data_IF_477844324504
#
_entry.id   IF_477844324504
#
_cell.length_a   1.000
_cell.length_b   1.000
_cell.length_c   1.000
_cell.angle_alpha   90.00
_cell.angle_beta   90.00
_cell.angle_gamma   90.00
#
_symmetry.space_group_name_H-M   'P 1'
#
loop_
_entity.id
_entity.type
_entity.pdbx_description
1 polymer ?
#
# COMPACT_ATOMS: atom_id res chain seq x y z
N UNK A 1 4.42 12.83 5.68
CA UNK A 1 4.67 10.99 5.89
C UNK A 1 3.54 10.74 5.13
N UNK A 2 3.33 9.28 4.81
CA UNK A 2 2.20 8.92 3.62
C UNK A 2 1.26 8.01 4.40
N UNK A 3 -0.08 8.57 4.20
CA UNK A 3 -1.75 8.23 4.71
C UNK A 3 -2.28 6.94 3.53
N UNK A 4 -2.59 6.08 3.99
CA UNK A 4 -3.30 5.15 3.65
C UNK A 4 -4.58 4.97 4.10
N UNK A 5 -5.65 4.91 3.08
CA UNK A 5 -6.79 4.94 2.92
C UNK A 5 -7.39 3.60 2.51
N UNK A 6 -8.34 3.45 3.44
CA UNK A 6 -9.38 2.41 2.17
C UNK A 6 -9.81 3.02 1.17
N UNK A 7 -10.38 2.30 0.09
CA UNK A 7 -11.15 3.44 -0.95
C UNK A 7 -12.71 3.12 -1.17
N UNK A 8 -13.13 2.18 -0.62
CA UNK A 8 -14.61 1.75 -0.21
C UNK A 8 -15.01 2.37 1.08
N UNK A 9 -14.48 2.63 2.27
CA UNK A 9 -14.89 3.21 3.52
C UNK A 9 -14.62 4.93 3.91
N UNK A 10 -13.49 5.06 3.24
CA UNK A 10 -12.91 6.64 3.07
C UNK A 10 -11.90 6.16 4.91
N UNK A 11 -11.67 5.21 5.09
CA UNK A 11 -11.02 5.30 6.86
C UNK A 11 -9.24 4.97 6.20
N UNK A 12 -8.76 5.64 7.29
CA UNK A 12 -7.30 5.59 7.22
C UNK A 12 -7.11 4.00 7.81
N UNK A 13 -6.10 3.25 7.56
CA UNK A 13 -5.78 1.64 7.30
C UNK A 13 -4.47 1.83 8.06
N UNK A 14 -3.43 3.25 7.73
CA UNK A 14 -2.14 3.28 8.37
C UNK A 14 -1.33 4.66 8.34
N UNK A 15 0.18 4.51 7.95
CA UNK A 15 0.75 5.23 7.95
C UNK A 15 2.07 4.60 7.42
N UNK A 16 2.99 4.62 6.69
CA UNK A 16 3.70 4.38 5.92
C UNK A 16 4.87 5.77 5.34
N UNK A 17 6.18 5.58 5.09
CA UNK A 17 7.30 6.06 4.97
C UNK A 17 7.42 6.27 3.35
N UNK A 18 7.84 8.05 3.18
CA UNK A 18 8.20 7.98 1.54
C UNK A 18 8.56 6.87 0.78
N UNK A 19 9.91 6.27 1.45
CA UNK A 19 10.41 4.97 0.97
C UNK A 19 9.57 3.53 0.71
N UNK A 20 8.88 3.67 1.57
CA UNK A 20 7.76 2.57 1.54
C UNK A 20 6.82 2.64 0.30
N UNK A 21 6.19 3.79 0.11
CA UNK A 21 5.56 4.29 -1.07
C UNK A 21 6.40 4.52 -2.36
N UNK A 22 7.47 4.88 -2.03
CA UNK A 22 8.17 4.19 -3.37
C UNK A 22 8.40 2.42 -3.88
N UNK A 23 8.45 2.13 -2.93
CA UNK A 23 8.28 0.63 -3.07
C UNK A 23 6.90 0.29 -3.66
N UNK A 24 6.10 0.88 -3.12
CA UNK A 24 4.58 0.23 -3.49
C UNK A 24 4.28 0.41 -4.97
N UNK A 25 4.43 1.74 -5.11
CA UNK A 25 4.47 2.37 -6.78
C UNK A 25 5.61 1.41 -7.91
N UNK A 26 6.97 1.34 -7.43
CA UNK A 26 7.54 0.20 -8.01
C UNK A 26 7.29 -0.96 -8.30
N UNK A 27 6.75 -1.95 -7.57
CA UNK A 27 6.26 -3.14 -7.40
C UNK A 27 4.84 -3.55 -8.25
N UNK A 28 4.20 -2.26 -8.29
CA UNK A 28 2.77 -2.10 -9.49
C UNK A 28 3.45 -1.21 -10.53
N UNK A 29 4.51 -1.36 -11.13
CA UNK A 29 4.95 -1.08 -12.49
C UNK A 29 4.71 0.12 -12.71
N UNK A 30 3.75 1.10 -11.97
CA UNK A 30 3.23 2.58 -12.21
C UNK A 30 3.43 3.12 -13.31
N UNK A 31 3.18 3.05 -14.53
CA UNK A 31 3.52 3.88 -15.70
C UNK A 31 2.91 5.16 -15.98
N UNK A 32 1.97 5.77 -14.87
CA UNK A 32 1.57 7.11 -14.45
C UNK A 32 1.54 7.20 -13.10
N UNK A 33 2.17 8.15 -13.25
CA UNK A 33 2.35 9.46 -11.48
C UNK A 33 1.26 9.61 -11.38
N UNK A 34 -0.32 10.04 -11.69
CA UNK A 34 -1.25 10.27 -11.31
C UNK A 34 -2.10 9.78 -10.66
N UNK A 35 -2.18 8.15 -10.80
CA UNK A 35 -2.90 7.37 -10.08
C UNK A 35 -2.31 7.38 -8.54
N UNK A 36 -3.28 7.37 -7.70
CA UNK A 36 -2.79 7.52 -6.55
C UNK A 36 -3.64 6.29 -5.95
N UNK A 37 -4.14 5.36 -6.18
CA UNK A 37 -4.83 4.28 -5.57
C UNK A 37 -4.51 3.14 -6.56
N UNK A 38 -4.95 1.75 -5.47
CA UNK A 38 -4.36 0.58 -6.10
C UNK A 38 -5.47 -0.59 -5.30
N UNK A 39 -5.79 -1.75 -6.42
CA UNK A 39 -6.02 -2.94 -5.88
C UNK A 39 -4.54 -3.50 -5.45
N UNK A 40 -4.74 -4.02 -4.04
CA UNK A 40 -3.89 -4.67 -3.65
C UNK A 40 -4.49 -5.72 -2.99
N UNK A 41 -3.90 -7.56 -3.03
CA UNK A 41 -4.19 -8.54 -2.65
C UNK A 41 -3.36 -9.43 -1.92
N UNK A 42 -3.28 -10.30 -1.69
CA UNK A 42 -2.21 -10.74 -0.73
C UNK A 42 -0.96 -11.21 -1.59
N UNK A 43 -1.15 -11.50 -2.39
CA UNK A 43 0.03 -12.16 -3.65
C UNK A 43 1.28 -10.98 -3.83
N UNK A 44 0.31 -9.72 -4.01
CA UNK A 44 1.31 -8.69 -4.14
C UNK A 44 1.62 -8.30 -2.91
N UNK A 45 1.33 -8.55 -1.58
CA UNK A 45 2.14 -7.86 -0.44
C UNK A 45 3.38 -8.95 -0.03
N UNK A 46 3.23 -10.48 -0.39
CA UNK A 46 3.68 -11.55 -0.61
C UNK A 46 5.36 -11.01 -1.32
N UNK A 47 4.76 -10.33 -2.80
CA UNK A 47 5.52 -10.01 -3.45
C UNK A 47 6.38 -9.14 -3.12
N UNK A 48 6.14 -7.86 -2.52
CA UNK A 48 6.61 -6.94 -2.16
C UNK A 48 7.71 -7.31 -0.72
N UNK A 49 7.39 -8.14 0.06
CA UNK A 49 8.08 -8.54 1.46
C UNK A 49 9.46 -9.54 0.66
N UNK A 50 8.99 -10.37 -0.05
CA UNK A 50 10.28 -10.98 -0.84
C UNK A 50 11.06 -10.62 -1.74
N UNK A 51 10.95 -9.11 -2.31
CA UNK A 51 11.88 -7.81 -2.78
C UNK A 51 12.53 -7.13 -1.70
N UNK A 52 11.79 -6.84 -1.45
CA UNK A 52 12.33 -5.56 -0.26
C UNK A 52 11.75 -5.88 1.43
N UNK A 53 13.50 -6.02 1.73
CA UNK A 53 13.53 -6.37 3.24
C UNK A 53 13.23 -4.90 4.20
N UNK A 54 13.06 -3.60 3.58
CA UNK A 54 12.92 -2.43 4.39
C UNK A 54 10.96 -1.88 4.35
N UNK A 55 10.22 -2.94 3.67
CA UNK A 55 8.78 -2.80 3.41
C UNK A 55 8.33 -2.81 4.70
N UNK A 56 8.89 -2.71 5.92
CA UNK A 56 8.04 -3.60 7.08
C UNK A 56 6.34 -3.22 7.33
N UNK A 57 6.74 -1.60 7.71
CA UNK A 57 5.04 -1.20 7.78
C UNK A 57 4.46 -1.51 7.11
N UNK A 58 4.59 -0.77 5.57
CA UNK A 58 3.85 -1.37 4.66
C UNK A 58 3.13 -2.60 4.41
N UNK A 59 4.01 -3.68 4.72
CA UNK A 59 3.51 -4.93 4.71
C UNK A 59 2.83 -5.65 5.92
N UNK A 60 2.84 -4.55 7.03
CA UNK A 60 2.44 -4.61 8.48
C UNK A 60 0.46 -4.09 8.11
N UNK A 61 0.66 -3.24 7.44
CA UNK A 61 -0.49 -2.53 7.33
C UNK A 61 -1.38 -3.03 6.35
N UNK A 62 -1.05 -3.52 5.38
CA UNK A 62 -1.91 -3.96 4.05
C UNK A 62 -2.04 -5.50 4.58
N UNK A 63 -1.70 -6.46 5.14
CA UNK A 63 -1.59 -7.62 5.65
C UNK A 63 -2.84 -7.05 6.76
N UNK A 64 -2.68 -6.40 7.77
CA UNK A 64 -4.34 -6.26 8.19
C UNK A 64 -4.87 -5.08 7.88
N UNK A 65 -5.18 -4.63 6.99
CA UNK A 65 -5.73 -3.81 5.85
C UNK A 65 -6.92 -5.13 5.24
N UNK A 66 -6.12 -6.00 4.68
CA UNK A 66 -6.94 -7.14 3.74
C UNK A 66 -7.38 -7.75 4.78
N UNK A 67 -6.77 -8.28 5.79
CA UNK A 67 -7.52 -9.29 6.56
C UNK A 67 -8.12 -10.82 5.82
N UNK A 68 -9.32 -11.17 6.62
CA UNK A 68 -10.09 -12.52 5.70
C UNK A 68 -10.67 -11.95 4.08
N UNK A 69 -10.39 -11.13 3.85
CA UNK A 69 -10.69 -10.85 2.09
C UNK A 69 -9.87 -10.93 0.95
N UNK A 70 -10.24 -10.93 -0.23
CA UNK A 70 -9.86 -11.24 -1.38
C UNK A 70 -8.34 -9.84 -1.56
N UNK A 71 -8.26 -9.08 -1.12
CA UNK A 71 -7.70 -7.95 -1.48
C UNK A 71 -8.50 -6.41 -0.98
N UNK A 72 -8.15 -5.36 -1.26
CA UNK A 72 -8.59 -4.28 -0.80
C UNK A 72 -8.19 -2.97 -2.11
N UNK A 73 -8.87 -2.27 -2.21
CA UNK A 73 -8.54 -0.98 -3.00
C UNK A 73 -8.29 0.18 -1.94
N UNK A 74 -6.54 0.56 -2.08
CA UNK A 74 -6.23 1.49 -1.12
C UNK A 74 -6.08 3.10 -1.95
N UNK A 75 -5.90 4.10 -1.29
CA UNK A 75 -5.37 5.48 -1.99
C UNK A 75 -4.69 6.12 -0.72
N UNK A 76 -3.34 6.70 -1.33
CA UNK A 76 -2.54 7.21 -0.87
C UNK A 76 -2.27 8.95 -0.47
N UNK A 77 -1.97 10.16 0.29
CA UNK A 77 -2.16 11.12 0.88
C UNK A 77 -0.84 11.30 1.28
N UNK A 78 -0.13 12.50 0.87
CA UNK A 78 1.10 13.09 1.71
C UNK A 78 0.53 14.16 2.56
N UNK A 79 1.05 13.62 3.74
CA UNK A 79 0.48 14.86 5.02
C UNK A 79 2.04 15.69 5.26
N UNK A 80 1.52 16.66 5.56
CA UNK A 80 2.35 17.72 5.36
C UNK A 80 3.19 17.66 6.79
#
# INVERSE_FOLDING_TARGET
MIELTNKHSGATIGEISEEELQILVAALEEENSRDQDYWIDHATVDMIEINHLNAGSLITVLRTAIGDSDGIEIGYTRTA
#
